data_IF_375345454548
#
_entry.id   IF_375345454548
#
_cell.length_a   1.000
_cell.length_b   1.000
_cell.length_c   1.000
_cell.angle_alpha   90.00
_cell.angle_beta   90.00
_cell.angle_gamma   90.00
#
_symmetry.space_group_name_H-M   'P 1'
#
loop_
_entity.id
_entity.type
_entity.pdbx_description
1 polymer ?
#
# COMPACT_ATOMS: atom_id res chain seq x y z
N UNK A 1 2.71 52.08 -38.70
CA UNK A 1 1.58 51.10 -37.95
C UNK A 1 1.73 49.89 -37.77
N UNK A 2 1.70 48.54 -36.75
CA UNK A 2 1.79 49.51 -35.18
C UNK A 2 2.36 48.02 -34.80
N UNK A 3 3.36 48.36 -33.83
CA UNK A 3 3.78 47.24 -32.90
C UNK A 3 2.53 46.75 -32.05
N UNK A 4 2.50 45.44 -32.19
CA UNK A 4 1.33 44.62 -30.91
C UNK A 4 2.73 43.74 -29.88
N UNK A 5 2.51 44.79 -28.29
CA UNK A 5 3.36 43.57 -27.86
C UNK A 5 2.17 42.66 -26.86
N UNK A 6 2.93 41.43 -26.24
CA UNK A 6 2.44 41.03 -25.08
C UNK A 6 1.26 40.07 -25.40
N UNK A 7 1.38 38.78 -25.28
CA UNK A 7 0.77 37.89 -23.89
C UNK A 7 1.15 36.44 -24.00
N UNK A 8 2.58 36.76 -23.63
CA UNK A 8 2.95 35.45 -22.80
C UNK A 8 2.12 35.06 -21.23
N UNK A 9 1.46 34.37 -21.26
CA UNK A 9 0.66 34.15 -20.02
C UNK A 9 1.45 33.01 -19.25
N UNK A 10 2.44 33.20 -18.50
CA UNK A 10 2.90 32.05 -17.27
C UNK A 10 2.19 32.36 -16.22
N UNK A 11 0.63 32.32 -15.90
CA UNK A 11 0.26 31.85 -15.11
C UNK A 11 -0.56 30.50 -14.53
N UNK A 12 0.26 29.81 -15.21
CA UNK A 12 -0.13 27.89 -14.79
C UNK A 12 0.30 27.19 -13.92
N UNK A 13 1.33 27.86 -13.42
CA UNK A 13 2.57 26.86 -12.88
C UNK A 13 2.29 27.16 -11.19
N UNK A 14 2.25 28.06 -10.42
CA UNK A 14 3.15 28.56 -9.33
C UNK A 14 2.66 28.86 -8.37
N UNK A 15 1.84 28.45 -8.22
CA UNK A 15 0.59 28.81 -6.28
C UNK A 15 1.47 27.50 -5.55
N UNK A 16 1.68 26.27 -5.61
CA UNK A 16 2.14 25.13 -4.74
C UNK A 16 3.56 25.40 -4.65
N UNK A 17 4.27 25.67 -5.88
CA UNK A 17 6.28 25.69 -5.97
C UNK A 17 6.52 26.59 -4.70
N UNK A 18 5.46 28.17 -4.91
CA UNK A 18 5.88 29.27 -4.21
C UNK A 18 5.50 29.23 -2.87
N UNK A 19 4.96 28.05 -2.71
CA UNK A 19 4.38 28.33 -1.25
C UNK A 19 5.34 26.83 -0.35
N UNK A 20 5.60 26.21 -0.96
CA UNK A 20 7.03 24.76 -0.35
C UNK A 20 8.38 25.62 -0.81
N UNK A 21 8.72 26.90 -1.88
CA UNK A 21 9.70 27.51 -1.32
C UNK A 21 10.46 28.36 -0.64
N UNK A 22 9.20 28.82 0.62
CA UNK A 22 8.74 29.31 1.40
C UNK A 22 8.84 28.59 2.70
N UNK A 23 9.03 27.78 2.87
CA UNK A 23 9.32 26.45 3.81
C UNK A 23 10.64 26.80 4.11
N UNK A 24 11.23 26.73 5.39
CA UNK A 24 12.81 26.82 5.84
C UNK A 24 12.87 24.90 5.65
N UNK A 25 14.30 24.53 5.20
CA UNK A 25 14.91 23.30 5.59
C UNK A 25 14.16 22.36 6.65
N UNK A 26 14.49 22.89 8.04
CA UNK A 26 13.89 22.39 8.71
C UNK A 26 11.86 21.98 8.75
N UNK A 27 11.21 22.54 8.57
CA UNK A 27 10.25 22.81 8.25
C UNK A 27 9.80 21.60 7.02
N UNK A 28 10.90 21.14 5.80
CA UNK A 28 10.77 21.02 4.71
C UNK A 28 11.10 19.56 5.26
N UNK A 29 11.91 19.44 6.22
CA UNK A 29 12.66 17.75 6.52
C UNK A 29 11.41 17.05 7.82
N UNK A 30 10.57 17.95 8.24
CA UNK A 30 9.68 17.45 9.38
C UNK A 30 8.59 17.09 8.62
N UNK A 31 8.26 16.94 7.44
CA UNK A 31 7.08 17.14 6.83
C UNK A 31 7.24 15.97 5.99
N UNK A 32 8.15 15.76 5.62
CA UNK A 32 8.81 14.24 4.75
C UNK A 32 9.33 13.19 5.60
N UNK A 33 9.75 13.53 7.13
CA UNK A 33 9.57 12.68 8.15
C UNK A 33 8.76 12.45 8.76
N UNK A 34 7.91 12.91 8.65
CA UNK A 34 6.03 12.55 8.91
C UNK A 34 5.49 11.68 8.27
N UNK A 35 5.75 11.92 6.94
CA UNK A 35 4.99 11.31 5.71
C UNK A 35 5.96 9.92 5.57
N UNK A 36 7.08 10.05 5.65
CA UNK A 36 7.86 8.83 6.00
C UNK A 36 7.43 7.89 6.67
N UNK A 37 7.09 8.28 7.99
CA UNK A 37 6.79 7.71 9.14
C UNK A 37 5.85 7.04 9.42
N UNK A 38 4.53 7.66 8.74
CA UNK A 38 3.44 6.93 8.15
C UNK A 38 3.31 6.15 6.77
N UNK A 39 4.09 6.18 6.03
CA UNK A 39 4.36 5.26 4.85
C UNK A 39 5.37 4.51 5.36
N UNK A 40 5.90 4.27 6.23
CA UNK A 40 6.98 3.31 7.22
C UNK A 40 6.07 1.87 7.84
N UNK A 41 4.91 3.30 8.60
CA UNK A 41 3.96 2.11 9.49
C UNK A 41 2.99 1.53 8.93
N UNK A 42 2.09 1.93 7.25
CA UNK A 42 1.73 1.48 6.57
C UNK A 42 2.59 0.30 5.68
N UNK A 43 3.78 0.39 5.62
CA UNK A 43 3.84 -0.92 4.95
C UNK A 43 4.69 -2.11 6.15
N UNK A 44 4.90 -1.14 7.35
CA UNK A 44 5.14 -2.48 8.30
C UNK A 44 3.41 -3.65 8.70
N UNK A 45 2.38 -2.52 8.80
CA UNK A 45 1.07 -3.16 8.60
C UNK A 45 0.85 -4.27 7.39
N UNK A 46 1.40 -3.82 6.14
CA UNK A 46 1.35 -4.72 5.28
C UNK A 46 2.11 -5.72 5.22
N UNK A 47 3.30 -6.01 5.37
CA UNK A 47 4.39 -6.87 5.67
C UNK A 47 3.65 -7.70 6.71
N UNK A 48 3.64 -7.21 8.19
CA UNK A 48 2.36 -8.43 8.88
C UNK A 48 1.62 -9.06 8.45
N UNK A 49 0.26 -8.18 8.00
CA UNK A 49 -0.73 -9.30 7.17
C UNK A 49 0.31 -10.26 6.14
N UNK A 50 0.73 -10.12 5.50
CA UNK A 50 1.29 -10.58 4.26
C UNK A 50 2.49 -12.22 4.99
N UNK A 51 3.33 -11.71 5.91
CA UNK A 51 4.02 -12.47 7.27
C UNK A 51 3.00 -13.46 7.52
N UNK A 52 1.63 -13.11 8.23
CA UNK A 52 0.62 -13.87 8.63
C UNK A 52 0.04 -14.79 7.65
N UNK A 53 -0.07 -14.12 6.57
CA UNK A 53 -0.60 -15.71 5.21
C UNK A 53 0.43 -16.11 5.02
N UNK A 54 1.54 -16.01 5.24
CA UNK A 54 2.91 -16.75 4.73
C UNK A 54 2.81 -18.23 6.16
N UNK A 55 2.64 -17.61 6.90
CA UNK A 55 2.63 -18.86 8.16
C UNK A 55 1.58 -19.61 8.14
N UNK A 56 0.36 -19.01 8.40
CA UNK A 56 -1.24 -19.72 7.80
C UNK A 56 -0.55 -20.75 6.80
N UNK A 57 -0.08 -20.09 5.52
CA UNK A 57 0.00 -20.77 4.44
C UNK A 57 1.17 -22.20 4.25
N UNK A 58 2.28 -22.11 5.35
CA UNK A 58 3.55 -23.24 5.41
C UNK A 58 3.33 -23.78 6.81
N UNK A 59 2.05 -23.60 7.81
CA UNK A 59 1.37 -24.12 8.53
C UNK A 59 -0.15 -25.21 8.19
N UNK A 60 -0.66 -24.80 6.62
CA UNK A 60 -2.05 -25.53 6.20
C UNK A 60 -1.07 -27.03 5.55
N UNK A 61 0.52 -27.35 5.07
CA UNK A 61 0.95 -27.53 4.44
C UNK A 61 1.16 -29.54 5.34
N UNK A 62 1.03 -29.85 6.16
CA UNK A 62 1.33 -31.18 7.14
C UNK A 62 -0.07 -31.33 6.91
N UNK A 63 -1.17 -30.82 6.85
CA UNK A 63 -2.83 -31.07 6.99
C UNK A 63 -3.15 -31.49 4.87
N UNK A 64 -2.62 -30.50 4.54
CA UNK A 64 -2.96 -31.23 2.96
C UNK A 64 -2.13 -32.17 2.61
N UNK A 65 -1.27 -32.57 3.14
CA UNK A 65 -0.72 -34.22 2.85
C UNK A 65 -1.29 -35.01 3.61
N UNK A 66 -2.23 -35.12 5.13
CA UNK A 66 -2.80 -36.37 5.61
C UNK A 66 -3.60 -37.06 5.12
N UNK A 67 -3.52 -38.29 5.16
CA UNK A 67 -4.11 -39.52 4.62
C UNK A 67 -5.71 -39.18 5.10
N UNK A 68 -6.62 -38.78 6.30
CA UNK A 68 -7.34 -38.43 6.70
C UNK A 68 -7.72 -37.32 5.89
N UNK A 69 -9.57 -37.45 5.51
CA UNK A 69 -10.01 -36.16 4.61
C UNK A 69 -10.17 -34.93 5.07
N UNK A 70 -10.68 -34.89 6.69
CA UNK A 70 -11.00 -33.83 7.83
C UNK A 70 -9.75 -32.79 7.81
N UNK A 71 -8.80 -33.26 8.29
CA UNK A 71 -7.86 -32.46 8.35
C UNK A 71 -7.05 -31.76 7.01
N UNK A 72 -7.12 -32.56 5.50
CA UNK A 72 -6.99 -32.26 4.19
C UNK A 72 -7.94 -31.07 3.77
N UNK A 73 -9.11 -31.01 4.33
CA UNK A 73 -10.27 -30.36 4.17
C UNK A 73 -9.83 -28.88 4.93
N UNK A 74 -9.31 -28.86 6.06
CA UNK A 74 -9.11 -27.83 7.10
C UNK A 74 -7.64 -27.13 6.62
N UNK A 75 -6.97 -28.08 6.30
CA UNK A 75 -5.53 -27.75 5.28
C UNK A 75 -6.19 -26.49 4.24
N UNK A 76 -6.48 -26.94 3.20
CA UNK A 76 -7.18 -26.39 1.93
C UNK A 76 -7.57 -25.33 2.88
N UNK A 77 -8.42 -24.88 3.71
CA UNK A 77 -9.03 -23.85 4.19
C UNK A 77 -8.22 -22.55 4.66
N UNK A 78 -7.26 -23.36 5.02
CA UNK A 78 -6.10 -22.26 6.13
C UNK A 78 -5.29 -21.66 4.87
N UNK A 79 -4.52 -23.01 4.05
CA UNK A 79 -4.17 -22.59 3.16
C UNK A 79 -4.38 -21.17 2.20
N UNK A 80 -5.99 -21.21 1.74
CA UNK A 80 -6.94 -20.59 0.99
C UNK A 80 -6.90 -19.28 1.36
N UNK A 81 -7.20 -19.15 3.12
CA UNK A 81 -7.41 -18.03 3.53
C UNK A 81 -6.05 -17.45 3.80
N UNK A 82 -4.71 -18.37 3.96
CA UNK A 82 -3.75 -17.61 4.10
C UNK A 82 -3.35 -17.28 2.82
N UNK A 83 -3.34 -17.42 1.43
CA UNK A 83 -3.21 -16.92 0.45
C UNK A 83 -4.36 -15.90 -0.03
N UNK A 84 -5.46 -15.84 0.23
CA UNK A 84 -6.13 -14.41 0.13
C UNK A 84 -5.77 -13.67 0.74
N UNK A 85 -5.10 -13.30 2.14
CA UNK A 85 -4.48 -12.81 2.71
C UNK A 85 -3.42 -12.00 2.24
N UNK A 86 -2.17 -13.00 2.03
CA UNK A 86 -1.01 -12.58 0.94
C UNK A 86 -1.85 -11.61 0.17
N UNK A 87 -2.58 -12.24 -1.32
CA UNK A 87 -2.66 -11.41 -2.29
C UNK A 87 -3.64 -9.99 -2.12
N UNK A 88 -4.83 -10.27 -1.13
CA UNK A 88 -5.14 -8.73 -0.81
C UNK A 88 -4.34 -7.70 -0.08
N UNK A 89 -3.45 -8.35 0.61
CA UNK A 89 -2.58 -7.37 1.16
C UNK A 89 -2.00 -6.19 -0.06
N UNK A 90 -1.40 -7.16 -0.91
CA UNK A 90 -0.73 -6.38 -2.07
C UNK A 90 -1.57 -5.99 -2.91
N UNK A 91 -2.73 -5.45 -2.57
CA UNK A 91 -4.07 -5.04 -3.63
C UNK A 91 -3.88 -6.01 -4.71
N UNK A 92 -3.60 -7.28 -4.92
CA UNK A 92 -3.96 -7.85 -6.28
C UNK A 92 -5.41 -8.15 -6.44
N UNK A 93 -6.10 -9.13 -5.04
CA UNK A 93 -7.68 -8.65 -5.00
C UNK A 93 -8.21 -7.79 -4.34
N UNK A 94 -9.03 -7.50 -4.61
CA UNK A 94 -9.81 -6.22 -3.61
C UNK A 94 -10.55 -6.81 -1.89
N UNK A 95 -9.96 -6.28 -1.10
CA UNK A 95 -10.29 -7.13 0.46
C UNK A 95 -12.13 -7.11 0.33
N UNK A 96 -12.50 -8.04 0.91
CA UNK A 96 -14.01 -8.25 1.41
C UNK A 96 -14.89 -7.75 1.63
N UNK A 97 -14.64 -6.33 2.47
CA UNK A 97 -15.00 -5.27 2.49
C UNK A 97 -15.69 -4.33 1.95
N UNK A 98 -14.94 -4.10 0.26
CA UNK A 98 -15.16 -3.30 -0.87
C UNK A 98 -16.29 -3.88 -1.88
N UNK A 99 -16.98 -5.43 -1.01
CA UNK A 99 -17.79 -6.02 -1.88
C UNK A 99 -19.57 -6.07 -1.62
N UNK A 100 -19.31 -5.62 -0.19
CA UNK A 100 -20.44 -5.22 0.44
C UNK A 100 -20.93 -3.90 -0.32
#
# INVERSE_FOLDING_TARGET
MGSSPADDDPSGGSATDSSVAQLSDEELYAIVRLAAEDAVLGAFGTLMLVGIGVVLVASSAPMLFSLSPLPMVFGALLAGFGAYLVLSSLRIIPPAREWL
#
